data_IF_349016686190
#
_entry.id   IF_349016686190
#
_cell.length_a   1.000
_cell.length_b   1.000
_cell.length_c   1.000
_cell.angle_alpha   90.00
_cell.angle_beta   90.00
_cell.angle_gamma   90.00
#
_symmetry.space_group_name_H-M   'P 1'
#
loop_
_entity.id
_entity.type
_entity.pdbx_description
1 polymer ?
#
# COMPACT_ATOMS: atom_id res chain seq x y z
N UNK A 1 -9.47 10.24 -29.47
CA UNK A 1 -8.18 9.95 -28.20
C UNK A 1 -7.68 9.16 -29.22
N UNK A 2 -6.04 9.25 -29.26
CA UNK A 2 -5.13 8.41 -29.95
C UNK A 2 -4.67 7.35 -28.90
N UNK A 3 -5.06 6.07 -29.08
CA UNK A 3 -4.40 5.08 -28.39
C UNK A 3 -3.33 4.28 -29.27
N UNK A 4 -2.63 4.25 -28.07
CA UNK A 4 -0.63 3.67 -28.71
C UNK A 4 -1.01 1.85 -27.80
N UNK A 5 -0.74 0.80 -28.96
CA UNK A 5 -0.22 -0.30 -28.48
C UNK A 5 0.68 -0.84 -27.69
N UNK A 6 1.07 -1.39 -26.34
CA UNK A 6 2.13 -1.83 -26.03
C UNK A 6 2.13 -3.26 -25.76
N UNK A 7 3.17 -3.74 -26.16
CA UNK A 7 3.22 -4.93 -25.38
C UNK A 7 3.84 -4.88 -23.73
N UNK A 8 3.41 -5.61 -22.73
CA UNK A 8 3.51 -6.22 -22.14
C UNK A 8 4.34 -7.47 -21.59
N UNK A 9 5.24 -7.84 -20.56
CA UNK A 9 5.44 -8.80 -20.06
C UNK A 9 3.98 -9.82 -18.95
N UNK A 10 3.81 -10.77 -18.54
CA UNK A 10 2.86 -11.60 -17.94
C UNK A 10 3.08 -10.60 -16.90
N UNK A 11 4.20 -10.66 -16.32
CA UNK A 11 4.57 -10.02 -14.68
C UNK A 11 3.74 -8.67 -14.79
N UNK A 12 3.91 -8.17 -15.46
CA UNK A 12 3.38 -6.62 -15.80
C UNK A 12 1.62 -6.41 -16.16
N UNK A 13 1.25 -7.12 -16.63
CA UNK A 13 -0.33 -7.46 -16.91
C UNK A 13 -0.51 -8.31 -16.46
N UNK A 14 -0.01 -8.45 -15.04
CA UNK A 14 -0.75 -9.50 -14.07
C UNK A 14 -0.92 -8.41 -13.31
N UNK A 15 0.27 -7.71 -12.86
CA UNK A 15 0.23 -6.52 -11.85
C UNK A 15 -1.15 -5.56 -11.84
N UNK A 16 -1.30 -5.10 -13.74
CA UNK A 16 -2.01 -4.41 -13.70
C UNK A 16 -3.49 -4.87 -13.80
N UNK A 17 -3.72 -6.24 -13.77
CA UNK A 17 -5.15 -6.74 -14.13
C UNK A 17 -5.50 -7.21 -12.69
N UNK A 18 -4.51 -7.45 -11.35
CA UNK A 18 -4.85 -7.44 -9.99
C UNK A 18 -5.22 -6.13 -9.53
N UNK A 19 -4.96 -4.55 -9.73
CA UNK A 19 -5.03 -3.39 -9.61
C UNK A 19 -6.73 -3.03 -9.89
N UNK A 20 -6.91 -3.78 -11.04
CA UNK A 20 -8.13 -2.75 -11.72
C UNK A 20 -9.38 -3.56 -11.12
N UNK A 21 -9.95 -2.86 -10.56
CA UNK A 21 -11.51 -2.55 -9.93
C UNK A 21 -12.63 -2.74 -11.23
N UNK A 22 -13.57 -3.71 -10.70
CA UNK A 22 -14.51 -4.08 -11.29
C UNK A 22 -15.44 -3.01 -12.68
N UNK A 23 -15.11 -2.99 -13.93
CA UNK A 23 -15.48 -1.60 -14.89
C UNK A 23 -14.24 -0.74 -15.75
N UNK A 24 -13.58 -0.81 -14.73
CA UNK A 24 -12.22 -0.04 -15.03
C UNK A 24 -11.80 -0.22 -16.16
N UNK A 25 -10.63 0.27 -17.01
CA UNK A 25 -10.31 0.53 -18.03
C UNK A 25 -8.42 0.46 -17.90
N UNK A 26 -8.19 -0.65 -18.14
CA UNK A 26 -6.44 -1.01 -18.59
C UNK A 26 -6.11 0.86 -18.72
N UNK A 27 -6.46 1.63 -19.26
CA UNK A 27 -5.63 2.84 -19.27
C UNK A 27 -5.58 3.64 -18.52
N UNK A 28 -6.94 3.49 -17.40
CA UNK A 28 -7.20 4.06 -15.95
C UNK A 28 -6.44 3.69 -14.98
N UNK A 29 -5.81 2.62 -14.61
CA UNK A 29 -5.26 1.80 -13.94
C UNK A 29 -3.72 2.35 -14.26
N UNK A 30 -3.57 2.42 -15.52
CA UNK A 30 -1.84 3.18 -16.17
C UNK A 30 -2.06 4.41 -15.57
N UNK A 31 -3.14 5.54 -15.90
CA UNK A 31 -2.83 6.56 -15.96
C UNK A 31 -3.07 6.53 -14.09
N UNK A 32 -3.71 5.90 -13.09
CA UNK A 32 -3.87 5.81 -11.92
C UNK A 32 -2.21 5.42 -10.93
N UNK A 33 -1.71 4.52 -11.92
CA UNK A 33 -0.36 4.36 -11.14
C UNK A 33 0.29 5.15 -11.40
N UNK A 34 0.55 5.65 -12.89
CA UNK A 34 1.83 6.39 -13.31
C UNK A 34 0.97 7.94 -12.98
N UNK A 35 0.40 8.49 -12.28
CA UNK A 35 -0.31 9.58 -12.01
C UNK A 35 1.05 10.05 -10.81
N UNK A 36 1.14 11.22 -10.93
CA UNK A 36 2.55 11.70 -10.11
C UNK A 36 1.61 12.43 -9.05
N UNK A 37 0.69 11.62 -7.58
CA UNK A 37 -0.08 11.54 -6.88
C UNK A 37 0.88 11.90 -5.97
N UNK A 38 1.80 13.35 -5.50
CA UNK A 38 2.66 13.42 -4.55
C UNK A 38 2.03 13.23 -3.28
N UNK A 39 2.37 12.13 -2.49
CA UNK A 39 2.16 11.96 -1.26
C UNK A 39 2.09 13.16 -0.11
N UNK A 40 2.80 14.42 -0.49
CA UNK A 40 2.61 16.07 -0.52
C UNK A 40 0.73 16.24 -0.42
N UNK A 41 0.28 15.73 -1.14
CA UNK A 41 -1.56 16.18 -1.08
C UNK A 41 -2.19 15.29 -0.11
N UNK A 42 -1.41 14.41 0.89
CA UNK A 42 -1.85 13.60 1.54
C UNK A 42 -1.54 14.12 3.14
N UNK A 43 -0.50 15.26 2.85
CA UNK A 43 0.23 16.31 3.97
C UNK A 43 -0.77 16.82 4.86
N UNK A 44 -1.28 17.12 5.65
CA UNK A 44 -1.89 17.93 6.43
C UNK A 44 -3.82 17.36 6.78
N UNK A 45 -3.62 15.90 6.17
CA UNK A 45 -5.29 15.31 6.64
C UNK A 45 -5.23 15.27 7.99
N UNK A 46 -4.39 14.49 8.94
CA UNK A 46 -4.13 14.41 9.93
C UNK A 46 -3.52 15.35 11.20
N UNK A 47 -4.04 15.46 12.05
CA UNK A 47 -3.32 16.35 12.77
C UNK A 47 -1.88 16.06 13.72
N UNK A 48 -1.40 16.86 13.86
CA UNK A 48 -0.23 16.48 15.32
C UNK A 48 -0.31 15.40 16.11
N UNK A 49 -1.67 15.27 16.59
CA UNK A 49 -2.22 15.00 17.95
C UNK A 49 -2.24 13.38 17.46
N UNK A 50 -3.57 13.19 16.64
CA UNK A 50 -4.21 12.11 15.60
C UNK A 50 -2.40 10.69 15.11
N UNK A 51 -1.73 12.11 14.53
CA UNK A 51 -0.63 11.43 14.28
C UNK A 51 0.42 10.18 15.08
N UNK A 52 0.34 11.78 16.41
CA UNK A 52 0.80 10.64 17.42
C UNK A 52 0.51 10.03 18.16
N UNK A 53 -1.16 10.11 18.17
CA UNK A 53 -1.33 8.64 18.71
C UNK A 53 -1.34 7.51 18.19
N UNK A 54 -1.74 7.65 16.35
CA UNK A 54 -1.38 6.73 16.03
C UNK A 54 -0.10 5.84 16.21
N UNK A 55 1.19 6.59 15.87
CA UNK A 55 2.59 6.34 15.99
C UNK A 55 2.53 4.95 17.60
N UNK A 56 2.12 5.53 18.59
CA UNK A 56 1.84 5.07 19.67
C UNK A 56 1.16 3.72 20.16
N UNK A 57 0.01 4.03 19.13
CA UNK A 57 -0.26 2.49 18.69
C UNK A 57 -0.04 1.60 18.16
N UNK A 58 1.03 1.70 16.89
CA UNK A 58 1.65 1.04 16.02
C UNK A 58 2.67 0.88 17.23
N UNK A 59 3.56 1.55 17.82
CA UNK A 59 4.13 1.36 18.48
C UNK A 59 4.50 -0.08 19.95
N UNK A 60 2.84 0.55 20.62
CA UNK A 60 2.25 -0.77 21.55
C UNK A 60 2.23 -1.93 20.55
N UNK A 61 1.59 -2.00 19.51
CA UNK A 61 1.10 -3.03 18.76
C UNK A 61 2.70 -4.01 18.05
N UNK A 62 3.47 -3.74 17.88
CA UNK A 62 4.87 -3.85 17.55
C UNK A 62 6.10 -4.53 18.58
N UNK A 63 5.55 -3.80 19.99
CA UNK A 63 6.09 -4.43 20.97
C UNK A 63 5.41 -5.60 21.48
N UNK A 64 4.09 -5.71 21.46
CA UNK A 64 3.35 -6.78 21.73
C UNK A 64 3.14 -8.23 21.07
N UNK A 65 3.92 -7.68 19.54
CA UNK A 65 4.05 -8.33 18.53
C UNK A 65 5.35 -9.46 18.44
N UNK A 66 6.81 -8.87 18.84
CA UNK A 66 7.43 -9.08 19.39
C UNK A 66 7.95 -10.21 20.65
N UNK A 67 6.50 -9.96 21.45
CA UNK A 67 6.40 -10.67 23.00
C UNK A 67 6.06 -11.58 22.34
N UNK A 68 4.60 -12.04 21.96
CA UNK A 68 4.51 -12.77 21.34
C UNK A 68 5.81 -14.25 20.56
N UNK A 69 5.88 -13.21 19.78
CA UNK A 69 7.13 -14.02 18.78
C UNK A 69 8.66 -14.72 19.76
N UNK A 70 8.68 -13.81 20.67
CA UNK A 70 9.68 -14.41 21.86
C UNK A 70 9.08 -15.43 22.65
N UNK A 71 8.09 -15.18 23.09
CA UNK A 71 7.35 -16.09 23.81
C UNK A 71 7.44 -17.68 23.36
N UNK A 72 6.63 -17.53 22.11
CA UNK A 72 7.07 -18.81 21.02
C UNK A 72 8.72 -19.42 20.91
N UNK A 73 9.12 -18.55 20.31
CA UNK A 73 10.76 -19.03 20.32
C UNK A 73 11.10 -19.91 21.86
N UNK A 74 10.72 -19.28 23.18
CA UNK A 74 11.14 -20.02 24.61
C UNK A 74 10.30 -21.00 24.48
N UNK A 75 8.87 -21.07 24.17
CA UNK A 75 8.38 -22.65 24.36
C UNK A 75 8.70 -23.75 23.38
N UNK A 76 9.80 -23.55 22.21
CA UNK A 76 9.63 -24.28 21.24
C UNK A 76 11.41 -24.80 21.40
N UNK A 77 11.95 -24.48 22.61
CA UNK A 77 13.26 -25.36 22.81
C UNK A 77 13.17 -25.83 24.49
#
# INVERSE_FOLDING_TARGET
MSTKNISLDEDAYNRLKNLKDDGESFSDVVKKVTDERSLKEIAGIISDEEASEMKERIRKDREESRKRLDCLQKTAK
#
